data_IF_227954629918
#
_entry.id   IF_227954629918
#
_cell.length_a   1.000
_cell.length_b   1.000
_cell.length_c   1.000
_cell.angle_alpha   90.00
_cell.angle_beta   90.00
_cell.angle_gamma   90.00
#
_symmetry.space_group_name_H-M   'P 1'
#
loop_
_entity.id
_entity.type
_entity.pdbx_description
1 polymer ?
#
# COMPACT_ATOMS: atom_id res chain seq x y z
N UNK A 1 -14.68 5.53 -2.90
CA UNK A 1 -14.71 4.53 -3.75
C UNK A 1 -15.06 2.98 -2.63
N UNK A 2 -15.59 3.54 -1.73
CA UNK A 2 -16.02 2.45 -0.22
C UNK A 2 -17.04 1.81 -0.55
N UNK A 3 -18.10 2.52 -1.58
CA UNK A 3 -19.31 2.06 -1.66
C UNK A 3 -20.22 0.64 -1.88
N UNK A 4 -19.68 0.25 -2.92
CA UNK A 4 -19.62 -1.38 -3.90
C UNK A 4 -19.59 -2.75 -2.63
N UNK A 5 -18.58 -2.53 -2.32
CA UNK A 5 -18.75 -3.85 -1.23
C UNK A 5 -19.25 -3.45 0.14
N UNK A 6 -19.75 -2.55 0.33
CA UNK A 6 -20.71 -2.44 1.84
C UNK A 6 -21.77 -2.84 1.33
N UNK A 7 -22.38 -2.88 0.21
CA UNK A 7 -24.10 -2.86 -0.28
C UNK A 7 -23.51 -4.88 -0.44
N UNK A 8 -22.65 -5.68 -0.80
CA UNK A 8 -22.21 -6.75 -0.60
C UNK A 8 -21.88 -7.42 0.87
N UNK A 9 -21.59 -6.54 1.47
CA UNK A 9 -21.58 -7.26 3.11
C UNK A 9 -22.98 -6.99 3.46
N UNK A 10 -23.61 -6.18 3.56
CA UNK A 10 -24.90 -6.04 3.91
C UNK A 10 -26.05 -7.41 3.79
N UNK A 11 -26.13 -7.21 1.94
CA UNK A 11 -26.41 -8.32 1.22
C UNK A 11 -26.39 -10.17 1.94
N UNK A 12 -24.80 -9.61 2.82
CA UNK A 12 -24.12 -11.10 2.88
C UNK A 12 -25.13 -11.40 4.01
N UNK A 13 -24.89 -10.22 4.80
CA UNK A 13 -26.01 -10.26 6.50
C UNK A 13 -26.93 -10.45 6.51
N UNK A 14 -27.80 -9.81 5.22
CA UNK A 14 -29.10 -10.15 5.30
C UNK A 14 -29.41 -11.14 5.17
N UNK A 15 -28.99 -12.33 4.83
CA UNK A 15 -28.96 -13.52 3.82
C UNK A 15 -28.48 -14.43 5.13
N UNK A 16 -27.50 -14.40 5.80
CA UNK A 16 -26.87 -15.20 6.74
C UNK A 16 -27.95 -15.15 8.14
N UNK A 17 -28.73 -14.02 8.77
CA UNK A 17 -29.27 -13.98 9.93
C UNK A 17 -30.41 -15.51 9.77
N UNK A 18 -31.55 -14.26 8.69
CA UNK A 18 -32.60 -15.33 8.74
C UNK A 18 -32.28 -17.52 8.05
N UNK A 19 -31.21 -17.47 7.13
CA UNK A 19 -30.58 -18.74 7.12
C UNK A 19 -29.87 -19.68 8.49
N UNK A 20 -29.37 -18.55 8.88
CA UNK A 20 -29.00 -19.04 11.02
C UNK A 20 -30.33 -19.61 11.39
N UNK A 21 -30.82 -18.47 11.48
CA UNK A 21 -32.36 -18.87 12.23
C UNK A 21 -33.07 -19.98 11.78
N UNK A 22 -33.67 -19.91 10.10
CA UNK A 22 -34.06 -21.29 9.75
C UNK A 22 -33.13 -22.76 10.48
N UNK A 23 -31.70 -23.21 10.25
CA UNK A 23 -31.03 -23.76 10.91
C UNK A 23 -30.91 -24.21 12.11
N UNK A 24 -31.48 -23.14 13.03
CA UNK A 24 -31.10 -23.21 14.31
C UNK A 24 -32.60 -23.58 15.22
N UNK A 25 -33.40 -22.82 14.49
CA UNK A 25 -34.76 -23.35 15.36
C UNK A 25 -35.68 -24.20 15.09
N UNK A 26 -34.70 -25.73 14.97
CA UNK A 26 -35.68 -26.44 14.91
C UNK A 26 -35.74 -27.35 15.76
N UNK A 27 -35.29 -26.53 16.97
CA UNK A 27 -34.88 -27.45 17.83
C UNK A 27 -36.34 -27.10 19.35
N UNK A 28 -36.56 -25.70 19.30
CA UNK A 28 -37.65 -25.74 20.28
C UNK A 28 -38.74 -24.98 20.19
N UNK A 29 -39.69 -25.81 20.63
CA UNK A 29 -41.14 -25.64 20.93
C UNK A 29 -41.98 -26.29 20.57
N UNK A 30 -43.03 -26.69 21.29
CA UNK A 30 -43.82 -26.90 21.92
C UNK A 30 -44.65 -28.45 21.51
N UNK A 31 -44.45 -29.61 22.18
CA UNK A 31 -45.52 -30.84 22.51
C UNK A 31 -46.91 -30.00 22.27
N UNK A 32 -48.00 -29.86 21.58
CA UNK A 32 -49.20 -29.79 20.82
C UNK A 32 -49.46 -30.21 19.34
N UNK A 33 -49.97 -31.52 19.55
CA UNK A 33 -50.79 -32.03 18.52
C UNK A 33 -51.01 -31.24 16.83
N UNK A 34 -49.89 -31.62 16.12
CA UNK A 34 -50.35 -31.37 14.62
C UNK A 34 -49.30 -32.22 14.01
N UNK A 35 -49.82 -33.06 13.38
CA UNK A 35 -48.69 -33.81 12.06
C UNK A 35 -48.39 -32.71 10.50
N UNK A 36 -47.51 -32.37 11.06
CA UNK A 36 -46.53 -31.78 9.26
C UNK A 36 -44.93 -31.63 9.36
N UNK A 37 -44.62 -33.45 9.44
CA UNK A 37 -43.58 -33.53 9.48
C UNK A 37 -42.28 -33.24 8.12
N UNK A 38 -43.31 -32.94 6.66
CA UNK A 38 -42.58 -33.40 5.54
C UNK A 38 -41.83 -31.62 5.62
N UNK A 39 -41.95 -30.56 6.09
CA UNK A 39 -41.61 -29.13 5.82
C UNK A 39 -40.38 -29.03 6.40
N UNK A 40 -39.87 -29.57 7.30
CA UNK A 40 -38.36 -29.59 7.85
C UNK A 40 -36.97 -29.61 7.52
N UNK A 41 -36.79 -30.44 6.68
CA UNK A 41 -35.75 -30.81 5.63
C UNK A 41 -36.15 -29.86 4.73
N UNK A 42 -37.35 -29.38 3.96
CA UNK A 42 -37.07 -28.23 2.65
C UNK A 42 -36.41 -26.73 3.56
N UNK A 43 -36.73 -26.62 4.96
CA UNK A 43 -36.75 -25.48 5.68
C UNK A 43 -35.10 -25.31 6.15
N UNK A 44 -34.55 -26.49 6.40
CA UNK A 44 -33.20 -26.67 6.53
C UNK A 44 -32.29 -26.52 5.35
N UNK A 45 -32.81 -27.10 3.95
CA UNK A 45 -32.15 -27.30 3.12
C UNK A 45 -31.83 -25.77 2.89
N UNK A 46 -33.09 -24.78 2.73
CA UNK A 46 -32.99 -23.36 2.40
C UNK A 46 -32.25 -22.27 3.22
N UNK A 47 -32.35 -22.67 4.48
CA UNK A 47 -31.49 -22.51 6.06
C UNK A 47 -29.72 -22.49 5.35
N UNK A 48 -30.10 -23.52 4.47
CA UNK A 48 -28.44 -24.07 4.25
C UNK A 48 -28.20 -22.98 2.89
N UNK A 49 -28.35 -23.27 1.66
CA UNK A 49 -28.75 -22.52 0.49
C UNK A 49 -28.19 -21.21 1.20
N UNK A 50 -29.35 -20.53 1.62
CA UNK A 50 -29.07 -18.96 2.38
C UNK A 50 -27.49 -18.79 2.99
N UNK A 51 -27.25 -19.75 3.97
CA UNK A 51 -25.94 -19.63 4.50
C UNK A 51 -24.47 -19.39 3.84
N UNK A 52 -24.92 -20.60 2.50
CA UNK A 52 -24.08 -20.50 2.12
C UNK A 52 -23.47 -19.37 0.70
N UNK A 53 -24.89 -18.84 0.00
CA UNK A 53 -24.59 -17.91 -0.61
C UNK A 53 -24.46 -16.42 0.45
N UNK A 54 -24.65 -16.46 1.69
CA UNK A 54 -24.24 -15.34 2.56
C UNK A 54 -22.45 -15.57 2.91
N UNK A 55 -22.33 -16.49 3.02
CA UNK A 55 -20.52 -16.99 2.74
C UNK A 55 -19.48 -16.55 1.79
N UNK A 56 -20.40 -16.97 0.48
CA UNK A 56 -19.92 -16.74 -0.93
C UNK A 56 -20.17 -15.34 -1.00
N UNK A 57 -20.99 -14.73 -0.53
CA UNK A 57 -21.06 -13.02 -0.95
C UNK A 57 -19.60 -12.03 -0.19
N UNK A 58 -19.82 -13.22 1.36
CA UNK A 58 -18.93 -12.53 2.19
C UNK A 58 -17.32 -12.46 1.88
N UNK A 59 -17.03 -13.95 1.47
CA UNK A 59 -15.70 -13.69 0.68
C UNK A 59 -15.05 -13.28 -0.67
N UNK A 60 -16.73 -13.06 -1.54
CA UNK A 60 -16.33 -12.11 -2.74
C UNK A 60 -16.29 -10.70 -2.29
N UNK A 61 -16.78 -10.00 -1.14
CA UNK A 61 -16.71 -8.89 -0.57
C UNK A 61 -15.55 -9.01 -0.56
N UNK A 62 -14.75 -9.67 0.43
CA UNK A 62 -13.30 -9.53 1.11
C UNK A 62 -12.88 -9.59 -0.07
N UNK A 63 -12.74 -10.34 -1.38
CA UNK A 63 -11.89 -10.45 -2.44
C UNK A 63 -11.84 -8.99 -2.89
N UNK A 64 -12.88 -8.25 -3.17
CA UNK A 64 -13.17 -7.03 -3.65
C UNK A 64 -12.31 -5.88 -2.93
N UNK A 65 -12.40 -5.88 -1.58
CA UNK A 65 -11.36 -4.97 -0.48
C UNK A 65 -10.08 -5.24 -0.52
N UNK A 66 -9.87 -6.80 -0.82
CA UNK A 66 -8.15 -7.00 -1.21
C UNK A 66 -7.49 -5.98 -2.32
N UNK A 67 -8.48 -6.67 -3.37
CA UNK A 67 -8.13 -6.00 -4.62
C UNK A 67 -8.29 -4.34 -4.47
N UNK A 68 -9.47 -3.68 -4.26
CA UNK A 68 -9.06 -2.32 -3.85
C UNK A 68 -7.77 -2.04 -3.18
N UNK A 69 -7.92 -2.59 -2.26
CA UNK A 69 -6.22 -1.85 -1.71
C UNK A 69 -4.69 -2.20 -2.30
N UNK A 70 -4.93 -3.15 -3.38
CA UNK A 70 -3.91 -3.86 -4.38
C UNK A 70 -3.57 -2.62 -4.95
N UNK A 71 -4.81 -1.98 -5.28
CA UNK A 71 -4.36 -0.61 -6.33
C UNK A 71 -4.21 0.42 -5.92
N UNK A 72 -4.41 0.91 -4.49
CA UNK A 72 -4.09 2.24 -3.86
C UNK A 72 -3.17 1.96 -3.42
N UNK A 73 -2.37 3.11 -3.91
CA UNK A 73 -0.81 3.53 -3.64
C UNK A 73 -1.32 4.51 -2.51
N UNK A 74 -0.20 4.32 -2.02
CA UNK A 74 0.20 4.92 -0.43
C UNK A 74 0.69 6.62 -0.22
N UNK A 75 0.64 7.39 0.21
CA UNK A 75 1.12 8.69 -0.52
C UNK A 75 2.42 8.90 0.53
N UNK A 76 3.55 9.33 0.28
CA UNK A 76 4.65 9.45 1.36
C UNK A 76 5.39 10.63 1.78
N UNK A 77 4.96 11.14 0.31
CA UNK A 77 5.26 12.93 0.79
C UNK A 77 5.86 13.87 -0.81
N UNK A 78 6.20 14.43 -0.63
CA UNK A 78 6.68 15.72 -1.97
C UNK A 78 8.28 15.91 -1.91
N UNK A 79 8.40 15.95 -3.47
CA UNK A 79 9.61 16.60 -2.87
C UNK A 79 9.65 18.06 -4.61
N UNK A 80 10.15 18.61 -3.90
CA UNK A 80 10.39 19.68 -5.11
C UNK A 80 11.39 20.74 -5.46
N UNK A 81 11.82 21.51 -6.21
CA UNK A 81 13.45 21.33 -7.06
C UNK A 81 13.12 22.85 -7.90
N UNK A 82 14.14 23.78 -7.03
CA UNK A 82 14.55 24.79 -7.32
C UNK A 82 16.05 24.75 -7.66
N UNK A 83 16.70 25.47 -9.08
CA UNK A 83 17.70 25.35 -9.88
C UNK A 83 18.68 26.76 -9.37
N UNK A 84 19.60 26.19 -8.28
CA UNK A 84 21.02 27.68 -8.25
C UNK A 84 21.66 27.58 -9.53
N UNK A 85 22.21 26.43 -10.22
CA UNK A 85 23.08 26.40 -11.23
C UNK A 85 22.89 25.60 -12.06
N UNK A 86 23.71 25.66 -13.22
CA UNK A 86 23.84 24.46 -13.95
C UNK A 86 23.97 23.14 -12.94
N UNK A 87 23.48 21.84 -13.12
CA UNK A 87 23.36 20.73 -12.69
C UNK A 87 23.59 20.94 -11.14
N UNK A 88 23.21 21.99 -10.52
CA UNK A 88 22.84 21.92 -9.05
C UNK A 88 21.96 23.39 -8.57
N UNK A 89 20.54 22.04 -7.87
CA UNK A 89 19.45 22.26 -7.17
C UNK A 89 19.41 22.37 -6.19
N UNK A 90 18.41 23.28 -5.27
CA UNK A 90 18.09 22.60 -4.26
C UNK A 90 16.92 22.38 -4.22
N UNK A 91 16.75 20.77 -3.23
CA UNK A 91 15.72 20.03 -3.25
C UNK A 91 15.22 20.00 -1.48
N UNK A 92 13.69 20.20 -1.92
CA UNK A 92 13.15 20.64 -0.94
C UNK A 92 12.14 19.33 -0.39
N UNK A 93 12.45 18.65 0.38
CA UNK A 93 11.43 16.86 0.54
C UNK A 93 10.77 17.58 1.75
N UNK A 94 9.42 16.93 1.64
CA UNK A 94 7.93 17.28 2.69
C UNK A 94 7.59 15.78 2.98
N UNK A 95 7.98 15.54 4.13
CA UNK A 95 7.65 14.12 4.36
C UNK A 95 6.77 14.41 6.21
N UNK A 96 5.70 13.06 6.02
CA UNK A 96 4.45 13.40 7.07
C UNK A 96 5.16 13.10 7.91
N UNK A 97 5.87 12.42 8.39
CA UNK A 97 6.55 12.39 9.91
C UNK A 97 7.84 13.10 10.46
N UNK A 98 8.90 13.68 9.32
CA UNK A 98 9.56 14.24 9.62
C UNK A 98 9.78 15.75 9.26
N UNK A 99 8.67 16.43 8.22
CA UNK A 99 8.62 17.90 8.04
C UNK A 99 9.53 18.28 6.89
N UNK A 100 9.17 19.40 6.32
CA UNK A 100 10.22 20.11 5.41
C UNK A 100 11.16 19.83 5.68
N UNK A 101 12.32 19.51 4.82
CA UNK A 101 13.91 19.50 4.73
C UNK A 101 14.20 20.25 3.65
N UNK A 102 15.35 20.94 3.32
CA UNK A 102 16.03 21.32 1.84
C UNK A 102 17.25 20.73 2.39
N UNK A 103 17.87 20.29 0.65
CA UNK A 103 19.07 19.51 0.21
C UNK A 103 19.90 20.12 -0.68
N UNK A 104 21.00 20.73 -0.81
CA UNK A 104 21.72 21.00 -2.09
C UNK A 104 21.86 19.39 -2.86
N UNK A 105 21.43 19.60 -4.04
CA UNK A 105 21.72 18.48 -4.89
C UNK A 105 22.50 18.65 -6.11
N UNK A 106 23.70 17.71 -6.12
CA UNK A 106 24.27 18.21 -7.62
C UNK A 106 23.66 16.68 -8.88
N UNK A 107 23.47 17.68 -9.99
CA UNK A 107 23.09 16.04 -11.29
C UNK A 107 22.08 16.54 -11.91
N UNK A 108 21.58 15.49 -13.17
CA UNK A 108 20.57 16.10 -13.77
C UNK A 108 19.74 15.30 -12.73
N UNK A 109 19.46 14.18 -12.67
CA UNK A 109 18.71 13.27 -11.66
C UNK A 109 18.76 13.49 -10.74
N UNK A 110 17.57 13.43 -9.78
CA UNK A 110 17.50 12.75 -7.90
C UNK A 110 17.04 11.33 -8.03
N UNK A 111 17.70 10.57 -6.52
CA UNK A 111 17.33 9.27 -6.95
C UNK A 111 16.77 9.24 -5.04
N UNK A 112 15.59 8.88 -4.73
CA UNK A 112 15.04 8.67 -3.59
C UNK A 112 15.31 7.35 -2.99
N UNK A 113 15.80 6.78 -2.10
CA UNK A 113 16.26 5.07 -1.83
C UNK A 113 15.23 5.29 -0.59
N UNK A 114 14.20 4.07 -0.62
CA UNK A 114 13.86 3.40 0.92
C UNK A 114 13.95 1.99 1.53
N UNK A 115 13.92 1.62 2.16
CA UNK A 115 14.00 0.25 2.72
C UNK A 115 12.76 0.16 3.11
N UNK A 116 12.32 -1.63 2.35
CA UNK A 116 10.83 -1.88 2.42
C UNK A 116 10.98 -3.36 3.11
N UNK A 117 10.02 -3.19 4.06
CA UNK A 117 9.82 -4.74 4.80
C UNK A 117 8.17 -5.51 3.94
N UNK A 118 8.39 -6.28 3.38
CA UNK A 118 7.40 -6.54 2.61
C UNK A 118 6.56 -7.72 3.64
N UNK A 119 5.48 -8.15 3.75
CA UNK A 119 4.67 -9.21 4.15
C UNK A 119 4.27 -10.38 3.35
N UNK A 120 4.38 -11.42 3.89
CA UNK A 120 4.54 -12.78 3.85
C UNK A 120 2.74 -12.82 3.64
N UNK A 121 2.06 -13.64 2.62
CA UNK A 121 0.89 -14.03 1.77
C UNK A 121 -0.11 -13.39 3.55
N UNK A 122 -0.30 -14.32 4.40
CA UNK A 122 -1.24 -14.20 5.41
C UNK A 122 -1.50 -13.33 6.11
N UNK A 123 0.01 -12.02 5.96
CA UNK A 123 -0.33 -11.13 6.45
C UNK A 123 -0.56 -9.77 5.69
N UNK A 124 -0.36 -10.40 4.31
CA UNK A 124 -0.62 -9.32 2.74
C UNK A 124 -2.04 -9.45 2.77
N UNK A 125 -3.28 -10.83 2.97
CA UNK A 125 -3.99 -11.08 2.88
C UNK A 125 -4.93 -10.42 3.48
N UNK A 126 -4.52 -10.19 5.57
CA UNK A 126 -5.23 -9.30 6.20
C UNK A 126 -4.94 -7.81 6.26
N UNK A 127 -4.36 -7.78 4.92
CA UNK A 127 -4.21 -5.85 4.44
C UNK A 127 -3.40 -5.34 5.01
N UNK A 128 -2.46 -5.78 5.79
CA UNK A 128 -1.53 -5.04 5.86
C UNK A 128 -0.13 -3.97 5.21
N UNK A 129 -0.54 -3.38 5.14
CA UNK A 129 0.42 -1.78 4.25
C UNK A 129 2.34 -2.29 4.49
N UNK A 130 2.67 -1.88 3.19
CA UNK A 130 4.05 -2.41 3.77
C UNK A 130 5.00 -1.23 4.59
N UNK A 131 5.92 -1.79 5.12
CA UNK A 131 6.52 -0.83 6.00
C UNK A 131 7.79 -0.19 5.32
N UNK A 132 7.93 0.95 5.27
CA UNK A 132 9.30 1.48 4.65
C UNK A 132 9.84 2.83 5.84
N UNK A 133 10.63 2.57 5.41
CA UNK A 133 12.05 3.80 5.98
C UNK A 133 12.24 4.31 4.55
N UNK A 134 12.39 5.80 4.33
CA UNK A 134 13.33 6.63 3.56
C UNK A 134 14.73 6.84 3.73
N UNK A 135 15.81 6.02 3.18
CA UNK A 135 17.02 5.98 3.82
C UNK A 135 18.05 7.49 3.09
N UNK A 136 17.86 7.87 1.43
CA UNK A 136 18.55 8.59 1.47
C UNK A 136 18.30 9.03 0.60
N UNK A 137 18.81 10.17 0.36
CA UNK A 137 18.20 11.50 -1.06
C UNK A 137 20.10 11.53 -1.85
N UNK A 138 19.98 11.02 -3.08
CA UNK A 138 20.76 11.29 -3.48
C UNK A 138 21.04 12.42 -4.88
N UNK A 139 21.99 13.18 -5.37
CA UNK A 139 21.85 13.55 -7.24
C UNK A 139 22.29 12.93 -7.71
N UNK A 140 22.42 12.60 -9.14
CA UNK A 140 22.93 11.57 -10.60
C UNK A 140 22.86 12.45 -11.38
N UNK A 141 23.92 12.19 -12.10
CA UNK A 141 24.19 12.66 -13.54
C UNK A 141 24.17 11.53 -14.47
N UNK A 142 23.53 12.19 -15.86
CA UNK A 142 23.04 11.13 -16.82
C UNK A 142 24.36 11.12 -17.65
N UNK A 143 25.41 11.85 -17.44
CA UNK A 143 26.74 11.56 -18.39
C UNK A 143 27.49 10.41 -17.26
N UNK A 144 27.75 9.13 -18.21
CA UNK A 144 28.58 8.16 -16.77
C UNK A 144 30.12 8.48 -16.30
N UNK A 145 30.83 9.47 -17.66
CA UNK A 145 32.33 10.04 -16.99
C UNK A 145 31.71 11.08 -15.84
N UNK A 146 30.69 12.08 -15.63
CA UNK A 146 30.35 12.67 -14.94
C UNK A 146 30.13 12.59 -13.15
N UNK A 147 28.88 10.91 -13.91
CA UNK A 147 29.01 10.24 -12.19
C UNK A 147 30.05 9.52 -12.05
N UNK A 148 31.11 9.41 -12.80
CA UNK A 148 32.33 9.13 -11.83
C UNK A 148 32.96 9.80 -11.23
N UNK A 149 33.35 10.76 -11.85
CA UNK A 149 34.43 11.97 -11.71
C UNK A 149 33.87 13.25 -11.07
N UNK A 150 32.32 13.83 -11.18
CA UNK A 150 31.63 14.48 -10.17
C UNK A 150 31.41 14.65 -8.95
N UNK A 151 31.50 15.85 -8.36
CA UNK A 151 31.12 16.02 -6.62
C UNK A 151 29.63 15.20 -6.83
N UNK A 152 29.50 14.20 -6.17
CA UNK A 152 28.02 13.48 -5.87
C UNK A 152 27.76 14.16 -4.82
N UNK A 153 26.43 14.50 -4.53
CA UNK A 153 25.62 14.65 -3.66
C UNK A 153 25.13 14.10 -3.07
N UNK A 154 24.95 13.19 -1.51
CA UNK A 154 24.35 12.25 -1.01
C UNK A 154 23.90 12.68 0.52
N UNK A 155 22.72 12.23 0.48
CA UNK A 155 21.91 13.01 2.29
C UNK A 155 21.43 12.01 2.88
N UNK A 156 21.79 11.57 4.33
CA UNK A 156 21.31 10.55 4.78
C UNK A 156 20.38 11.17 5.36
N UNK A 157 19.05 10.43 5.43
CA UNK A 157 17.46 10.82 5.95
C UNK A 157 17.21 9.63 6.72
N UNK A 158 17.85 9.02 7.56
CA UNK A 158 17.67 8.20 8.56
C UNK A 158 17.87 9.56 10.25
N UNK A 159 16.86 9.89 10.27
CA UNK A 159 16.83 10.57 11.12
C UNK A 159 16.65 10.55 12.41
N UNK A 160 16.23 8.89 12.90
CA UNK A 160 16.53 8.58 14.22
C UNK A 160 16.87 6.77 14.14
N UNK A 161 17.77 6.31 15.05
CA UNK A 161 17.77 4.25 14.86
C UNK A 161 16.74 4.25 15.87
N UNK A 162 15.29 4.12 15.24
CA UNK A 162 14.15 3.32 14.57
C UNK A 162 14.69 1.37 14.77
N UNK A 163 13.86 0.96 15.37
CA UNK A 163 14.33 -0.38 15.45
C UNK A 163 14.05 -1.31 14.09
N UNK A 164 15.33 -1.71 13.60
CA UNK A 164 15.34 -2.22 12.09
C UNK A 164 14.77 -3.02 12.26
N UNK A 165 13.18 -3.65 11.96
CA UNK A 165 12.58 -5.00 11.55
C UNK A 165 13.23 -6.16 10.75
N UNK A 166 13.97 -5.49 9.66
CA UNK A 166 14.98 -6.29 8.86
C UNK A 166 15.89 -7.02 10.08
N UNK A 167 16.83 -6.19 11.04
CA UNK A 167 17.79 -7.10 11.29
C UNK A 167 16.64 -7.53 12.64
N UNK A 168 15.81 -7.34 13.18
CA UNK A 168 15.18 -8.30 14.32
C UNK A 168 14.99 -9.62 13.78
N UNK A 169 14.32 -9.58 11.85
CA UNK A 169 14.11 -10.65 11.39
C UNK A 169 15.13 -11.46 11.25
N UNK A 170 16.06 -10.93 10.86
CA UNK A 170 17.31 -12.24 10.87
C UNK A 170 18.24 -12.06 12.37
N UNK A 171 17.61 -11.63 13.49
CA UNK A 171 18.76 -12.33 14.63
C UNK A 171 17.49 -13.43 15.65
N UNK A 172 15.71 -12.89 14.93
CA UNK A 172 15.33 -13.89 15.20
C UNK A 172 14.19 -14.21 14.24
N UNK A 173 14.47 -14.91 13.97
CA UNK A 173 13.76 -15.39 12.37
C UNK A 173 12.22 -16.05 12.58
N UNK A 174 12.89 -16.64 13.80
CA UNK A 174 11.22 -17.68 14.55
C UNK A 174 10.28 -16.46 14.76
N UNK A 175 10.07 -15.32 15.70
CA UNK A 175 9.15 -14.27 15.95
C UNK A 175 8.20 -13.55 14.74
N UNK A 176 9.21 -13.21 13.38
CA UNK A 176 8.75 -12.59 12.83
C UNK A 176 8.24 -13.37 11.03
N UNK A 177 7.67 -14.48 11.59
CA UNK A 177 7.36 -15.55 10.21
C UNK A 177 6.85 -14.67 9.33
N UNK A 178 5.85 -13.84 9.66
CA UNK A 178 4.79 -12.75 8.42
C UNK A 178 5.60 -11.87 7.79
N UNK A 179 6.73 -11.53 8.27
CA UNK A 179 8.02 -10.91 8.03
C UNK A 179 8.63 -11.19 6.41
N UNK A 180 8.47 -10.99 5.28
CA UNK A 180 9.10 -11.24 3.90
C UNK A 180 10.45 -10.28 3.65
N UNK A 181 11.54 -10.85 3.22
CA UNK A 181 13.01 -10.13 3.06
C UNK A 181 12.75 -8.51 2.52
N UNK A 182 13.82 -7.62 3.46
CA UNK A 182 13.97 -6.37 3.09
C UNK A 182 14.29 -5.95 1.88
N UNK A 183 13.72 -5.28 1.30
CA UNK A 183 13.92 -4.46 -0.23
C UNK A 183 14.41 -3.69 -0.39
N UNK A 184 15.56 -3.26 -1.24
CA UNK A 184 15.67 -1.35 -1.13
C UNK A 184 14.76 -0.92 -2.65
N UNK A 185 14.11 0.13 -2.55
CA UNK A 185 13.46 0.33 -3.79
C UNK A 185 14.03 1.70 -3.67
N UNK A 186 13.74 2.73 -4.86
CA UNK A 186 13.91 3.82 -5.46
C UNK A 186 13.31 4.30 -6.31
N UNK A 187 13.15 5.38 -6.11
CA UNK A 187 12.54 6.50 -7.25
C UNK A 187 13.51 7.40 -7.18
N UNK A 188 13.93 7.16 -8.81
CA UNK A 188 14.59 8.12 -9.46
C UNK A 188 13.90 9.19 -10.71
N UNK A 189 13.44 10.09 -10.91
CA UNK A 189 13.29 11.13 -11.97
C UNK A 189 14.53 12.39 -12.58
N UNK A 190 14.50 13.22 -13.45
CA UNK A 190 14.83 14.23 -13.56
C UNK A 190 15.24 15.33 -12.57
N UNK A 191 15.75 16.10 -12.38
CA UNK A 191 16.12 17.12 -11.38
C UNK A 191 15.52 18.81 -12.16
N UNK A 192 13.63 19.18 -12.32
CA UNK A 192 13.21 20.23 -12.87
C UNK A 192 13.48 21.41 -12.50
N UNK A 193 13.56 22.70 -13.06
CA UNK A 193 13.85 24.07 -11.87
C UNK A 193 11.88 24.38 -12.22
N UNK A 194 11.77 24.37 -10.46
CA UNK A 194 10.06 24.74 -10.07
C UNK A 194 9.57 23.41 -10.65
N UNK A 195 9.90 22.30 -10.69
CA UNK A 195 9.32 20.92 -10.73
C UNK A 195 9.24 20.61 -9.14
N UNK A 196 7.88 19.89 -9.19
CA UNK A 196 7.09 19.11 -8.13
C UNK A 196 6.86 17.71 -8.06
N UNK A 197 7.38 16.95 -7.05
CA UNK A 197 6.76 15.49 -7.64
C UNK A 197 6.19 14.73 -5.97
N UNK A 198 5.17 14.39 -6.69
CA UNK A 198 4.38 13.36 -5.19
C UNK A 198 5.27 12.29 -5.10
N UNK A 199 5.55 11.68 -4.24
CA UNK A 199 6.10 10.34 -3.94
C UNK A 199 5.09 9.32 -3.22
N UNK A 200 5.21 8.10 -3.79
CA UNK A 200 4.14 6.91 -3.75
C UNK A 200 4.54 5.91 -2.93
N UNK A 201 4.16 5.18 -2.42
CA UNK A 201 4.40 3.63 -2.16
C UNK A 201 3.51 2.59 -2.89
N UNK A 202 4.04 1.81 -3.58
CA UNK A 202 2.87 0.50 -4.24
C UNK A 202 2.46 -0.07 -2.90
N UNK A 203 1.54 -0.95 -3.45
CA UNK A 203 1.35 -2.40 -2.42
C UNK A 203 2.04 -3.21 -1.91
N UNK A 204 3.25 -3.25 -3.44
CA UNK A 204 3.80 -4.12 -3.83
C UNK A 204 5.89 -3.64 -2.88
N UNK A 205 5.64 -2.47 -2.68
CA UNK A 205 6.71 -2.06 -2.03
C UNK A 205 7.46 -1.13 -2.75
N UNK A 206 6.97 -1.23 -4.21
CA UNK A 206 7.87 -0.04 -4.94
C UNK A 206 7.67 1.33 -4.57
N UNK A 207 8.63 2.27 -4.36
CA UNK A 207 8.81 3.80 -4.71
C UNK A 207 8.91 4.05 -5.55
N UNK A 208 7.97 4.98 -6.21
CA UNK A 208 7.45 5.91 -7.29
C UNK A 208 7.37 6.86 -6.90
N UNK A 209 7.70 8.12 -7.96
CA UNK A 209 7.22 9.36 -7.87
C UNK A 209 6.67 10.05 -8.82
N UNK A 210 5.48 10.43 -8.87
CA UNK A 210 4.71 11.33 -10.06
C UNK A 210 4.63 12.94 -9.98
N UNK A 211 4.53 13.53 -11.21
CA UNK A 211 4.57 15.03 -11.09
C UNK A 211 3.05 15.47 -10.59
N UNK A 212 3.52 16.57 -9.35
CA UNK A 212 2.47 16.68 -9.00
C UNK A 212 1.52 18.29 -9.34
N UNK A 213 1.63 18.34 -10.79
CA UNK A 213 0.92 19.47 -11.22
C UNK A 213 1.27 19.09 -12.59
N UNK A 214 0.32 19.75 -13.82
CA UNK A 214 0.57 20.03 -15.03
C UNK A 214 1.48 20.49 -15.52
N UNK A 215 2.27 21.44 -15.36
CA UNK A 215 3.52 22.15 -15.11
C UNK A 215 4.81 21.14 -15.23
N UNK A 216 5.01 20.46 -14.02
CA UNK A 216 6.13 19.80 -13.93
C UNK A 216 5.75 18.47 -14.91
N UNK A 217 3.97 18.10 -15.00
CA UNK A 217 4.23 16.90 -16.06
C UNK A 217 4.51 17.46 -17.58
N UNK A 218 4.30 18.63 -18.11
CA UNK A 218 4.79 18.88 -19.55
C UNK A 218 6.52 19.24 -19.28
N UNK A 219 6.70 19.69 -18.68
CA UNK A 219 8.62 19.45 -18.40
C UNK A 219 8.87 18.59 -18.48
N UNK A 220 8.34 17.46 -17.62
CA UNK A 220 9.15 16.23 -17.91
C UNK A 220 9.06 15.56 -18.91
N UNK A 221 8.46 15.52 -19.57
CA UNK A 221 7.76 15.70 -21.24
C UNK A 221 8.65 16.16 -22.52
N UNK A 222 9.14 17.32 -22.20
CA UNK A 222 9.91 18.24 -22.91
C UNK A 222 11.12 17.57 -22.15
N UNK A 223 11.44 16.88 -21.53
CA UNK A 223 12.57 16.58 -20.72
C UNK A 223 13.35 15.17 -21.68
N UNK A 224 11.87 14.63 -21.96
CA UNK A 224 11.86 13.19 -23.47
C UNK A 224 11.58 12.08 -21.87
N UNK A 225 10.78 12.45 -20.73
CA UNK A 225 10.90 11.36 -19.68
C UNK A 225 9.39 10.81 -20.06
#
# INVERSE_FOLDING_TARGET
MVAPFLWIALLAVILAVPGLIMLLSSGRRRAAHERRPRLRPVRRLIGLLMVLLAASLGLLAVSVVQYARLLSDEPVGSISFVRNQPQQFIATLDLPNVGQRTFPLNGDAWQLDARVVRWRLPALLAGMPPLYKVERLSGRYEDIDQERSAPRSVHDLRAFPTPDVGALKRRFPAWLPFVDVQVGSAAYLPMLDGGTFRLFMDPRGALFARPADPKTEAMLRDAGW
#
